data_IF_214504386267
#
_entry.id   IF_214504386267
#
_cell.length_a   1.000
_cell.length_b   1.000
_cell.length_c   1.000
_cell.angle_alpha   90.00
_cell.angle_beta   90.00
_cell.angle_gamma   90.00
#
_symmetry.space_group_name_H-M   'P 1'
#
loop_
_entity.id
_entity.type
_entity.pdbx_description
1 polymer ?
#
# COMPACT_ATOMS: atom_id res chain seq x y z
N UNK A 1 45.97 -2.42 -6.23
CA UNK A 1 46.21 -3.85 -6.60
C UNK A 1 45.63 -5.29 -6.02
N UNK A 2 45.18 -5.07 -4.66
CA UNK A 2 44.21 -5.52 -3.69
C UNK A 2 42.43 -5.85 -4.56
N UNK A 3 42.54 -4.62 -4.89
CA UNK A 3 40.78 -4.20 -5.03
C UNK A 3 40.10 -5.07 -6.32
N UNK A 4 41.09 -4.64 -7.83
CA UNK A 4 41.13 -5.41 -8.79
C UNK A 4 41.70 -6.95 -8.68
N UNK A 5 42.13 -8.04 -8.15
CA UNK A 5 41.87 -8.98 -7.91
C UNK A 5 40.54 -9.56 -7.12
N UNK A 6 40.25 -9.11 -5.85
CA UNK A 6 39.30 -9.56 -5.37
C UNK A 6 37.76 -9.23 -6.26
N UNK A 7 37.73 -8.06 -6.80
CA UNK A 7 36.50 -7.99 -8.00
C UNK A 7 36.89 -9.31 -9.19
N UNK A 8 38.20 -9.37 -9.30
CA UNK A 8 38.84 -10.07 -10.84
C UNK A 8 37.52 -12.12 -10.10
N UNK A 9 38.63 -12.24 -8.67
CA UNK A 9 37.67 -13.51 -8.08
C UNK A 9 36.37 -13.51 -8.30
N UNK A 10 35.93 -12.74 -7.60
CA UNK A 10 34.18 -12.77 -7.53
C UNK A 10 33.64 -12.91 -8.79
N UNK A 11 33.88 -12.45 -9.82
CA UNK A 11 33.18 -12.25 -11.40
C UNK A 11 33.77 -13.28 -11.71
N UNK A 12 34.82 -14.30 -11.77
CA UNK A 12 35.11 -15.70 -11.70
C UNK A 12 34.39 -16.56 -10.93
N UNK A 13 34.00 -16.30 -9.79
CA UNK A 13 33.21 -17.19 -8.80
C UNK A 13 31.82 -17.26 -9.66
N UNK A 14 31.30 -16.21 -9.75
CA UNK A 14 30.12 -15.97 -10.04
C UNK A 14 30.12 -16.74 -11.37
N UNK A 15 30.74 -16.89 -12.47
CA UNK A 15 30.49 -17.55 -13.71
C UNK A 15 31.00 -19.12 -13.75
N UNK A 16 31.76 -19.80 -12.75
CA UNK A 16 32.00 -20.55 -12.55
C UNK A 16 30.66 -21.53 -11.52
N UNK A 17 29.98 -21.01 -10.54
CA UNK A 17 28.91 -21.08 -9.99
C UNK A 17 27.98 -20.60 -10.35
N UNK A 18 27.23 -20.91 -11.67
CA UNK A 18 25.85 -20.22 -12.39
C UNK A 18 24.78 -20.50 -12.01
N UNK A 19 24.83 -22.08 -11.32
CA UNK A 19 23.57 -22.58 -10.62
C UNK A 19 23.05 -22.06 -9.55
N UNK A 20 23.90 -22.07 -8.66
CA UNK A 20 24.25 -21.15 -7.06
C UNK A 20 23.53 -19.93 -7.50
N UNK A 21 24.11 -19.44 -7.77
CA UNK A 21 24.18 -17.47 -7.81
C UNK A 21 22.73 -17.33 -8.67
N UNK A 22 22.54 -18.34 -9.43
CA UNK A 22 20.79 -18.16 -10.10
C UNK A 22 19.78 -18.46 -9.02
N UNK A 23 20.48 -19.56 -7.98
CA UNK A 23 19.05 -19.54 -7.40
C UNK A 23 19.30 -18.85 -6.16
N UNK A 24 20.03 -17.57 -5.52
CA UNK A 24 20.29 -16.73 -4.75
C UNK A 24 19.28 -15.63 -5.40
N UNK A 25 19.60 -15.42 -7.13
CA UNK A 25 19.32 -14.14 -7.79
C UNK A 25 17.56 -14.84 -7.69
N UNK A 26 17.33 -15.82 -7.85
CA UNK A 26 15.82 -15.65 -8.35
C UNK A 26 14.88 -15.86 -7.10
N UNK A 27 15.31 -16.00 -5.23
CA UNK A 27 14.66 -16.05 -4.36
C UNK A 27 14.79 -14.75 -4.03
N UNK A 28 15.78 -13.84 -4.26
CA UNK A 28 16.07 -12.58 -3.67
C UNK A 28 15.24 -11.27 -4.71
N UNK A 29 14.90 -12.36 -5.91
CA UNK A 29 13.81 -11.13 -7.53
C UNK A 29 12.13 -11.67 -6.48
N UNK A 30 12.36 -12.99 -6.35
CA UNK A 30 11.06 -12.91 -5.58
C UNK A 30 10.57 -12.43 -4.74
N UNK A 31 11.40 -12.62 -3.48
CA UNK A 31 11.06 -11.87 -2.04
C UNK A 31 11.09 -10.25 -2.68
N UNK A 32 11.88 -9.41 -3.16
CA UNK A 32 11.43 -8.02 -3.48
C UNK A 32 10.61 -7.89 -4.50
N UNK A 33 10.04 -8.84 -5.63
CA UNK A 33 9.15 -8.48 -6.05
C UNK A 33 7.93 -8.06 -5.58
N UNK A 34 7.60 -9.13 -4.31
CA UNK A 34 6.73 -9.42 -2.89
C UNK A 34 6.74 -8.13 -2.08
N UNK A 35 7.88 -7.73 -1.63
CA UNK A 35 7.92 -6.59 -1.31
C UNK A 35 7.61 -4.97 -1.92
N UNK A 36 8.45 -4.68 -3.21
CA UNK A 36 8.10 -3.91 -4.44
C UNK A 36 6.46 -3.84 -4.58
N UNK A 37 5.75 -5.01 -4.61
CA UNK A 37 4.04 -5.12 -4.89
C UNK A 37 3.38 -4.58 -3.77
N UNK A 38 3.97 -5.33 -2.96
CA UNK A 38 3.19 -4.97 -1.10
C UNK A 38 3.07 -3.24 -0.94
N UNK A 39 4.41 -2.50 -1.57
CA UNK A 39 4.21 -1.19 -1.27
C UNK A 39 3.92 -0.18 -2.33
N UNK A 40 3.85 -0.77 -3.61
CA UNK A 40 2.83 -0.24 -4.61
C UNK A 40 1.37 -0.59 -4.27
N UNK A 41 0.77 -1.58 -4.35
CA UNK A 41 -0.22 -1.70 -3.50
C UNK A 41 -0.46 -0.73 -2.80
N UNK A 42 -0.10 -0.38 -1.34
CA UNK A 42 -0.39 0.40 -0.49
C UNK A 42 0.02 1.61 -0.98
N UNK A 43 0.64 2.53 -1.51
CA UNK A 43 0.57 3.77 -2.21
C UNK A 43 -0.64 3.53 -3.49
N UNK A 44 -1.31 3.00 -3.65
CA UNK A 44 -2.08 2.56 -4.58
C UNK A 44 -3.70 3.16 -3.66
N UNK A 45 -3.98 2.11 -2.50
CA UNK A 45 -4.70 2.24 -1.78
C UNK A 45 -4.92 3.47 -0.79
N UNK A 46 -3.45 4.33 -0.45
CA UNK A 46 -3.75 5.49 0.07
C UNK A 46 -3.89 7.02 -1.10
N UNK A 47 -3.93 6.65 -2.61
CA UNK A 47 -3.65 7.60 -3.34
C UNK A 47 -5.65 7.62 -3.74
N UNK A 48 -6.17 6.40 -3.62
CA UNK A 48 -7.70 6.00 -4.07
C UNK A 48 -8.27 6.28 -2.25
N UNK A 49 -7.29 6.21 -1.60
CA UNK A 49 -8.27 6.97 0.18
C UNK A 49 -8.75 8.51 -0.37
N UNK A 50 -7.64 9.13 -1.06
CA UNK A 50 -7.45 10.58 -0.43
C UNK A 50 -7.64 11.00 -2.02
N UNK A 51 -8.67 10.55 -2.87
CA UNK A 51 -8.93 11.25 -3.78
C UNK A 51 -10.90 10.97 -3.32
N UNK A 52 -11.03 9.81 -3.23
CA UNK A 52 -12.07 9.68 -2.32
C UNK A 52 -12.59 10.47 -1.52
N UNK A 53 -11.55 10.67 -0.30
CA UNK A 53 -11.55 11.05 1.20
C UNK A 53 -12.16 12.56 1.09
N UNK A 54 -11.72 12.98 -0.15
CA UNK A 54 -11.40 14.43 -0.14
C UNK A 54 -12.57 15.01 -0.70
N UNK A 55 -13.43 13.69 -1.40
CA UNK A 55 -14.84 14.46 -1.78
C UNK A 55 -16.18 13.27 -0.75
N UNK A 56 -15.60 13.05 0.19
CA UNK A 56 -16.72 12.27 0.52
C UNK A 56 -17.14 13.44 2.04
N UNK A 57 -18.30 13.24 1.81
CA UNK A 57 -19.48 14.12 2.90
C UNK A 57 -19.73 13.07 3.70
N UNK A 58 -19.95 13.61 5.02
CA UNK A 58 -21.24 13.12 6.07
C UNK A 58 -22.71 13.28 5.41
N UNK A 59 -23.24 12.60 5.02
CA UNK A 59 -24.66 13.41 4.50
C UNK A 59 -25.61 13.09 5.74
N UNK A 60 -26.37 14.16 6.69
CA UNK A 60 -27.28 13.58 7.75
C UNK A 60 -28.40 13.89 7.19
N UNK A 61 -29.15 12.78 6.80
CA UNK A 61 -30.51 12.87 6.37
C UNK A 61 -31.65 13.17 7.28
N UNK A 62 -32.48 14.14 6.92
CA UNK A 62 -33.53 14.33 7.70
C UNK A 62 -34.62 13.80 7.50
N UNK A 63 -36.09 13.88 8.48
CA UNK A 63 -36.73 13.08 8.10
C UNK A 63 -37.80 13.60 7.35
N UNK A 64 -38.27 12.73 6.06
CA UNK A 64 -39.12 12.96 5.10
C UNK A 64 -40.80 12.48 5.79
N UNK A 65 -41.47 13.03 4.84
CA UNK A 65 -43.22 12.72 5.16
C UNK A 65 -43.14 11.35 5.63
N UNK A 66 -42.61 10.56 4.73
CA UNK A 66 -43.19 8.52 4.64
C UNK A 66 -41.96 8.03 4.94
N UNK A 67 -41.44 8.62 6.10
CA UNK A 67 -40.31 7.89 6.49
C UNK A 67 -41.28 6.62 7.29
N UNK A 68 -40.32 5.16 6.89
CA UNK A 68 -40.61 4.25 7.76
C UNK A 68 -39.48 3.77 8.91
N UNK A 69 -39.09 4.55 9.41
CA UNK A 69 -37.76 4.42 10.33
C UNK A 69 -38.60 4.94 11.75
N UNK A 70 -38.65 4.51 12.93
CA UNK A 70 -38.85 4.56 14.08
C UNK A 70 -38.55 5.95 14.83
N UNK A 71 -37.55 6.50 14.23
CA UNK A 71 -36.77 7.53 14.83
C UNK A 71 -37.42 8.90 13.87
N UNK A 72 -38.26 8.51 13.11
CA UNK A 72 -38.69 9.49 12.33
C UNK A 72 -40.33 9.59 12.63
N UNK A 73 -40.90 8.73 13.25
CA UNK A 73 -42.37 8.15 13.72
C UNK A 73 -43.36 9.42 14.22
N UNK A 74 -42.14 10.96 14.76
CA UNK A 74 -43.15 11.96 14.53
C UNK A 74 -43.64 12.69 13.35
N UNK A 75 -43.29 12.26 11.96
CA UNK A 75 -43.12 12.66 11.02
C UNK A 75 -42.06 13.58 10.33
N UNK A 76 -42.02 14.55 8.99
CA UNK A 76 -41.86 15.80 8.67
C UNK A 76 -40.66 16.31 9.80
N UNK A 77 -39.27 16.41 9.54
CA UNK A 77 -38.18 17.28 10.26
C UNK A 77 -38.92 18.67 10.10
N UNK A 78 -39.45 19.24 11.57
CA UNK A 78 -39.45 20.79 11.82
C UNK A 78 -38.45 21.72 11.74
N UNK A 79 -39.10 22.84 11.20
CA UNK A 79 -37.50 23.68 10.86
C UNK A 79 -36.41 24.20 12.42
N UNK A 80 -37.30 24.41 13.39
CA UNK A 80 -37.04 23.64 14.61
C UNK A 80 -35.74 23.33 14.96
N UNK A 81 -36.32 21.46 14.65
CA UNK A 81 -35.24 20.84 14.61
C UNK A 81 -34.20 20.43 13.45
N UNK A 82 -34.36 21.14 12.33
CA UNK A 82 -33.23 21.22 11.22
C UNK A 82 -31.82 22.31 12.12
N UNK A 83 -32.65 23.39 12.34
CA UNK A 83 -31.60 24.46 12.54
C UNK A 83 -30.87 23.75 13.70
N UNK A 84 -31.58 23.14 14.55
CA UNK A 84 -30.97 22.79 16.05
C UNK A 84 -29.71 21.96 15.69
N UNK A 85 -29.87 20.83 14.55
CA UNK A 85 -28.71 20.09 14.02
C UNK A 85 -27.83 20.78 13.70
N UNK A 86 -27.98 22.08 12.75
CA UNK A 86 -27.32 22.95 12.27
C UNK A 86 -26.33 23.93 13.35
N UNK A 87 -26.92 24.11 14.46
CA UNK A 87 -26.31 24.67 15.55
C UNK A 87 -25.58 23.96 16.12
N UNK A 88 -25.98 22.49 16.59
CA UNK A 88 -24.96 20.93 16.86
C UNK A 88 -23.61 21.54 15.61
N UNK A 89 -23.64 21.06 14.62
CA UNK A 89 -22.59 21.03 13.83
C UNK A 89 -22.11 22.01 14.29
N UNK A 90 -22.31 23.27 14.31
CA UNK A 90 -21.34 24.70 14.63
C UNK A 90 -20.56 24.61 15.86
N UNK A 91 -21.29 23.50 16.63
CA UNK A 91 -21.03 23.60 18.40
C UNK A 91 -19.04 23.39 18.25
N UNK A 92 -18.60 23.83 19.23
CA UNK A 92 -17.34 23.71 20.12
C UNK A 92 -17.18 22.21 20.29
N UNK A 93 -17.72 21.54 19.79
CA UNK A 93 -17.81 20.04 20.58
C UNK A 93 -17.20 19.70 19.14
N UNK A 94 -18.25 19.46 17.78
CA UNK A 94 -18.03 19.14 16.35
C UNK A 94 -17.67 20.10 15.61
N UNK A 95 -17.11 21.31 15.99
CA UNK A 95 -16.19 22.04 14.87
C UNK A 95 -14.94 22.11 14.85
N UNK A 96 -14.32 20.90 15.60
CA UNK A 96 -12.50 20.37 15.85
C UNK A 96 -13.01 19.15 14.55
N UNK A 97 -13.95 18.58 13.97
CA UNK A 97 -14.08 17.74 13.26
C UNK A 97 -14.61 17.79 12.09
N UNK A 98 -15.51 19.32 11.92
CA UNK A 98 -16.44 19.82 11.01
C UNK A 98 -15.48 20.95 10.46
N UNK A 99 -14.88 20.66 8.40
CA UNK A 99 -14.39 21.39 7.75
C UNK A 99 -15.50 22.60 7.68
N UNK A 100 -16.85 21.98 6.65
CA UNK A 100 -17.47 22.82 6.03
C UNK A 100 -19.07 22.48 6.23
N UNK A 101 -20.10 22.49 6.56
CA UNK A 101 -21.45 22.69 6.64
C UNK A 101 -22.28 23.01 5.10
N UNK A 102 -22.84 22.66 4.39
CA UNK A 102 -23.47 23.04 3.50
C UNK A 102 -25.05 22.38 3.81
N UNK A 103 -26.27 23.03 3.93
CA UNK A 103 -27.45 22.43 4.17
C UNK A 103 -28.01 22.55 2.06
N UNK A 104 -28.61 20.62 2.42
CA UNK A 104 -29.20 20.76 0.86
C UNK A 104 -30.52 20.58 0.80
N UNK A 105 -31.59 21.63 0.69
CA UNK A 105 -32.97 21.76 0.30
C UNK A 105 -33.03 20.30 -0.55
N UNK A 106 -34.90 19.89 -0.35
CA UNK A 106 -34.94 18.99 -1.16
C UNK A 106 -35.41 19.63 -2.81
N UNK A 107 -35.01 20.86 -2.84
CA UNK A 107 -35.12 21.01 -4.50
C UNK A 107 -33.51 20.89 -4.97
N UNK A 108 -32.33 21.39 -4.52
CA UNK A 108 -31.33 21.08 -4.44
C UNK A 108 -31.06 19.64 -4.61
N UNK A 109 -31.42 18.89 -4.34
CA UNK A 109 -31.31 16.79 -3.67
C UNK A 109 -31.94 16.38 -5.22
N UNK A 110 -33.15 17.28 -5.53
CA UNK A 110 -33.48 16.98 -7.02
C UNK A 110 -32.95 17.11 -8.27
N UNK A 111 -32.00 18.52 -8.18
CA UNK A 111 -31.49 18.96 -8.98
C UNK A 111 -30.08 17.97 -9.14
N UNK A 112 -29.56 17.92 -7.97
CA UNK A 112 -27.91 16.81 -8.11
C UNK A 112 -28.65 15.35 -8.39
N UNK A 113 -30.14 15.09 -7.77
CA UNK A 113 -30.28 13.47 -8.79
C UNK A 113 -30.56 13.36 -9.98
N UNK A 114 -31.55 14.31 -10.29
CA UNK A 114 -31.20 14.88 -12.25
C UNK A 114 -30.25 14.98 -13.07
N UNK A 115 -29.37 15.69 -11.85
CA UNK A 115 -27.78 15.39 -12.84
C UNK A 115 -26.98 14.18 -12.86
N UNK A 116 -26.98 13.48 -11.80
CA UNK A 116 -26.24 12.31 -12.13
C UNK A 116 -26.73 11.28 -12.68
N UNK A 117 -28.22 11.04 -12.78
CA UNK A 117 -29.13 10.23 -13.05
C UNK A 117 -29.94 10.75 -14.40
N UNK A 118 -29.17 11.73 -15.66
CA UNK A 118 -29.69 12.45 -16.72
C UNK A 118 -29.83 11.52 -18.05
N UNK A 119 -28.85 10.28 -17.75
CA UNK A 119 -28.60 9.17 -18.73
C UNK A 119 -29.96 7.74 -18.40
N UNK A 120 -30.36 8.02 -17.47
CA UNK A 120 -31.73 6.59 -17.31
C UNK A 120 -33.25 7.82 -17.19
N UNK A 121 -33.79 6.87 -17.30
CA UNK A 121 -35.48 6.52 -17.31
C UNK A 121 -35.66 7.64 -15.90
N UNK A 122 -34.93 7.16 -14.86
CA UNK A 122 -35.10 7.37 -13.50
C UNK A 122 -35.15 8.55 -13.24
N UNK A 123 -34.60 9.63 -13.83
CA UNK A 123 -34.45 11.39 -13.57
C UNK A 123 -35.29 12.17 -13.25
N UNK A 124 -36.73 11.64 -14.06
CA UNK A 124 -37.83 11.96 -13.55
C UNK A 124 -38.78 11.71 -13.29
N UNK A 125 -38.55 10.51 -12.36
CA UNK A 125 -39.40 9.57 -11.64
C UNK A 125 -39.52 10.01 -10.41
N UNK A 126 -39.34 11.10 -9.65
CA UNK A 126 -39.26 12.04 -8.65
C UNK A 126 -39.64 13.05 -8.53
N UNK A 127 -40.44 13.76 -7.33
CA UNK A 127 -40.72 15.00 -7.52
C UNK A 127 -40.34 15.05 -6.05
N UNK A 128 -40.19 16.89 -6.00
CA UNK A 128 -39.42 17.42 -4.84
C UNK A 128 -39.78 17.25 -3.63
N UNK A 129 -41.20 16.67 -3.70
CA UNK A 129 -41.42 16.41 -2.41
C UNK A 129 -41.49 14.47 -1.54
N UNK A 130 -40.84 14.17 -2.41
CA UNK A 130 -40.45 12.53 -2.51
C UNK A 130 -38.84 12.74 -2.03
N UNK A 131 -38.30 13.69 -2.27
CA UNK A 131 -36.61 14.20 -1.62
C UNK A 131 -36.38 14.36 -0.04
N UNK A 132 -35.78 13.79 0.31
CA UNK A 132 -34.83 14.50 1.70
C UNK A 132 -33.88 15.72 1.87
N UNK A 133 -34.24 16.37 2.47
CA UNK A 133 -33.38 17.25 3.05
C UNK A 133 -32.03 17.00 3.67
N UNK A 134 -31.04 17.53 3.49
CA UNK A 134 -29.73 16.93 3.94
C UNK A 134 -28.72 18.05 4.60
N UNK A 135 -27.98 17.62 5.96
CA UNK A 135 -26.57 18.56 5.77
C UNK A 135 -25.67 17.41 5.43
N UNK A 136 -25.01 18.12 4.30
CA UNK A 136 -23.38 17.64 4.06
C UNK A 136 -22.45 18.32 4.86
N UNK A 137 -21.58 17.43 5.35
CA UNK A 137 -20.69 17.53 6.24
C UNK A 137 -19.19 17.69 5.67
N UNK A 138 -18.28 18.19 5.56
CA UNK A 138 -17.01 17.59 5.50
C UNK A 138 -16.07 17.92 6.48
N UNK A 139 -15.28 17.02 6.39
CA UNK A 139 -14.65 16.62 7.67
C UNK A 139 -13.18 16.96 7.38
N UNK A 140 -12.89 17.61 8.48
CA UNK A 140 -11.05 17.90 8.89
C UNK A 140 -10.32 16.93 8.61
N UNK A 141 -10.52 15.48 9.45
CA UNK A 141 -10.30 14.50 9.16
C UNK A 141 -11.24 13.36 8.78
N UNK A 142 -10.95 12.91 7.64
CA UNK A 142 -11.96 11.92 7.02
C UNK A 142 -12.38 10.36 8.28
N UNK A 143 -10.80 10.26 8.46
CA UNK A 143 -10.84 9.09 8.91
C UNK A 143 -11.65 9.15 10.56
N UNK A 144 -12.01 10.12 10.85
CA UNK A 144 -12.50 10.54 12.48
C UNK A 144 -14.46 10.61 12.46
N UNK A 145 -14.94 10.16 11.28
CA UNK A 145 -16.25 10.41 10.44
C UNK A 145 -17.53 9.71 11.56
N UNK A 146 -17.00 8.16 12.11
CA UNK A 146 -17.61 7.87 12.83
C UNK A 146 -18.32 9.28 14.34
N UNK A 147 -17.56 9.45 14.96
CA UNK A 147 -17.71 10.52 15.95
C UNK A 147 -18.40 11.43 15.34
N UNK A 148 -18.73 12.30 14.51
CA UNK A 148 -19.20 12.72 13.66
C UNK A 148 -20.94 12.16 13.75
N UNK A 149 -20.95 10.74 12.82
CA UNK A 149 -21.96 9.76 12.53
C UNK A 149 -23.10 9.91 13.81
N UNK A 150 -22.22 9.19 14.56
CA UNK A 150 -22.48 8.74 15.84
C UNK A 150 -23.22 9.90 16.91
N UNK A 151 -22.48 11.34 16.78
CA UNK A 151 -22.79 12.56 17.26
C UNK A 151 -24.03 13.13 16.71
N UNK A 152 -24.49 12.73 15.48
CA UNK A 152 -25.41 13.06 15.11
C UNK A 152 -26.85 11.64 14.93
N UNK A 153 -26.19 10.93 14.77
CA UNK A 153 -27.53 9.71 14.77
C UNK A 153 -28.51 9.99 16.36
N UNK A 154 -29.70 9.34 15.94
CA UNK A 154 -30.31 8.87 16.67
C UNK A 154 -31.06 10.51 17.76
N UNK A 155 -30.11 11.67 16.72
CA UNK A 155 -30.88 13.09 17.57
C UNK A 155 -32.12 13.57 16.82
N UNK A 156 -33.31 14.11 17.46
CA UNK A 156 -34.65 14.30 16.89
C UNK A 156 -34.33 15.05 15.70
N UNK A 157 -35.22 14.33 14.64
CA UNK A 157 -35.28 15.38 13.34
C UNK A 157 -34.40 14.51 12.06
N UNK A 158 -33.86 13.67 12.61
CA UNK A 158 -32.55 13.01 11.42
C UNK A 158 -33.12 11.85 11.60
N UNK A 159 -32.90 11.16 10.65
CA UNK A 159 -33.18 10.12 9.86
C UNK A 159 -32.27 8.75 9.72
N UNK A 160 -31.20 9.57 8.84
CA UNK A 160 -29.91 8.47 8.99
C UNK A 160 -28.99 9.28 8.53
N UNK A 161 -27.70 8.79 9.30
CA UNK A 161 -26.27 9.07 8.44
C UNK A 161 -25.90 8.68 8.28
N UNK A 162 -25.51 8.38 6.53
CA UNK A 162 -24.70 8.08 5.63
C UNK A 162 -23.64 8.34 5.43
N UNK A 163 -22.36 7.20 5.06
CA UNK A 163 -21.22 7.77 5.05
C UNK A 163 -21.48 6.72 3.63
N UNK A 164 -20.57 7.93 2.72
CA UNK A 164 -20.37 7.14 1.60
C UNK A 164 -19.34 6.27 1.01
N UNK A 165 -18.65 5.77 2.39
CA UNK A 165 -17.42 5.33 2.81
C UNK A 165 -17.65 3.76 2.75
N UNK A 166 -18.74 3.85 3.74
CA UNK A 166 -19.26 2.01 3.91
C UNK A 166 -19.55 1.27 2.79
N UNK A 167 -19.51 1.87 2.05
CA UNK A 167 -19.80 1.11 0.32
C UNK A 167 -18.22 0.72 0.35
N UNK A 168 -17.70 1.30 -0.08
CA UNK A 168 -16.10 1.09 -0.10
C UNK A 168 -15.52 0.12 1.01
N UNK A 169 -15.19 0.46 2.01
CA UNK A 169 -14.96 0.00 3.18
C UNK A 169 -14.20 -1.54 3.18
N UNK A 170 -15.38 -2.53 2.53
CA UNK A 170 -15.17 -4.00 2.19
C UNK A 170 -14.00 -4.07 1.20
N UNK A 171 -13.65 -3.12 -0.02
CA UNK A 171 -13.42 -3.44 -0.55
C UNK A 171 -11.41 -2.71 -0.28
N UNK A 172 -11.52 -1.48 0.40
CA UNK A 172 -10.34 -1.52 1.15
C UNK A 172 -9.75 -2.62 1.86
N UNK A 173 -10.59 -3.01 3.09
CA UNK A 173 -9.97 -3.93 3.62
C UNK A 173 -10.12 -5.55 3.08
N UNK A 174 -10.32 -5.81 1.69
CA UNK A 174 -10.34 -7.07 1.20
C UNK A 174 -8.30 -6.51 -0.08
N UNK A 175 -8.16 -5.62 -0.24
CA UNK A 175 -6.95 -4.89 -0.38
C UNK A 175 -5.91 -4.96 0.41
N UNK A 176 -6.11 -4.29 2.06
CA UNK A 176 -5.43 -4.06 2.89
C UNK A 176 -4.54 -5.85 3.09
N UNK A 177 -5.62 -7.10 3.47
CA UNK A 177 -5.44 -8.36 3.46
C UNK A 177 -4.72 -8.78 2.62
N UNK A 178 -4.34 -8.47 1.11
CA UNK A 178 -3.51 -8.84 0.15
C UNK A 178 -2.39 -8.02 0.20
N UNK A 179 -2.48 -7.32 0.85
CA UNK A 179 -1.08 -6.60 1.32
C UNK A 179 -0.16 -6.68 2.57
N UNK A 180 -1.15 -7.47 2.95
CA UNK A 180 -0.65 -8.15 4.52
C UNK A 180 -0.46 -9.59 3.83
N UNK A 181 -0.76 -10.08 3.23
CA UNK A 181 -0.39 -11.40 2.48
C UNK A 181 1.09 -11.72 2.02
N UNK A 182 1.03 -10.37 0.65
CA UNK A 182 1.78 -10.54 0.14
C UNK A 182 3.27 -9.81 0.79
N UNK A 183 3.17 -9.35 1.99
CA UNK A 183 4.21 -9.31 3.03
C UNK A 183 4.94 -10.13 4.04
N UNK A 184 3.78 -11.03 4.40
CA UNK A 184 3.92 -12.42 4.86
C UNK A 184 4.83 -13.18 4.04
N UNK A 185 4.19 -13.65 3.07
CA UNK A 185 5.08 -14.08 1.59
C UNK A 185 6.19 -13.60 1.21
N UNK A 186 6.79 -12.22 1.48
CA UNK A 186 7.63 -11.55 1.58
C UNK A 186 9.04 -11.99 2.66
N UNK A 187 8.52 -11.94 3.86
CA UNK A 187 9.28 -12.46 5.11
C UNK A 187 9.85 -13.89 4.93
N UNK A 188 8.79 -14.75 4.59
CA UNK A 188 9.00 -16.47 4.16
C UNK A 188 10.63 -16.11 3.59
N UNK A 189 10.05 -15.25 2.88
CA UNK A 189 11.66 -15.55 1.13
C UNK A 189 12.75 -15.04 1.26
N UNK A 190 12.35 -13.83 2.68
CA UNK A 190 13.66 -13.33 2.94
C UNK A 190 14.23 -14.16 3.89
N UNK A 191 13.52 -14.95 4.64
CA UNK A 191 13.70 -15.98 5.52
C UNK A 191 14.75 -17.04 4.67
N UNK A 192 14.15 -17.31 4.05
CA UNK A 192 14.93 -18.55 2.82
C UNK A 192 16.00 -17.73 2.39
N UNK A 193 16.29 -16.63 1.96
CA UNK A 193 17.45 -16.14 1.69
C UNK A 193 18.76 -16.58 2.64
N UNK A 194 17.97 -15.57 3.64
CA UNK A 194 19.33 -16.11 4.93
C UNK A 194 19.99 -17.83 4.85
N UNK A 195 19.16 -18.35 5.14
CA UNK A 195 18.99 -19.94 4.97
C UNK A 195 20.43 -20.37 3.67
N UNK A 196 19.57 -19.95 2.70
CA UNK A 196 20.67 -20.46 1.15
C UNK A 196 21.96 -19.60 1.08
N UNK A 197 21.58 -18.30 1.36
CA UNK A 197 22.98 -17.85 1.17
C UNK A 197 24.13 -17.91 1.99
N UNK A 198 24.06 -18.46 3.27
CA UNK A 198 25.52 -19.39 4.26
C UNK A 198 25.44 -20.33 3.35
N UNK A 199 24.48 -21.51 2.81
CA UNK A 199 25.06 -22.71 2.34
C UNK A 199 25.29 -22.54 0.69
N UNK A 200 25.68 -21.52 0.08
CA UNK A 200 25.59 -21.49 -1.16
C UNK A 200 27.43 -20.40 -0.56
N UNK A 201 27.87 -19.83 -0.41
CA UNK A 201 29.00 -19.45 0.77
C UNK A 201 29.44 -20.77 0.82
N UNK A 202 28.99 -21.65 1.26
CA UNK A 202 29.94 -23.15 1.93
C UNK A 202 30.10 -23.62 0.51
N UNK A 203 29.01 -24.05 -0.56
CA UNK A 203 29.45 -24.51 -0.98
C UNK A 203 30.62 -24.08 -2.19
N UNK A 204 30.37 -22.79 -2.43
CA UNK A 204 31.55 -22.09 -3.34
C UNK A 204 32.58 -21.94 -2.19
N UNK A 205 32.93 -22.05 -1.55
CA UNK A 205 34.32 -22.22 -0.54
C UNK A 205 34.60 -23.72 -0.59
N UNK A 206 33.99 -25.18 -0.60
CA UNK A 206 34.22 -26.31 -0.88
C UNK A 206 35.23 -26.32 -1.99
N UNK A 207 34.19 -25.85 -2.89
CA UNK A 207 34.66 -25.70 -4.62
C UNK A 207 36.51 -25.04 -4.99
N UNK A 208 36.25 -24.14 -3.67
CA UNK A 208 37.91 -23.11 -3.91
C UNK A 208 38.53 -23.68 -3.09
N UNK A 209 38.71 -24.67 -2.32
CA UNK A 209 39.26 -25.69 -1.13
C UNK A 209 40.89 -24.84 -1.00
N UNK A 210 41.19 -25.89 -2.70
CA UNK A 210 43.07 -25.79 -2.77
C UNK A 210 43.12 -24.41 -2.87
N UNK A 211 42.73 -23.24 -3.47
CA UNK A 211 43.18 -21.66 -3.69
C UNK A 211 43.33 -21.02 -2.10
N UNK A 212 41.91 -21.30 -1.26
CA UNK A 212 42.12 -20.58 -0.05
C UNK A 212 42.91 -21.05 0.83
N UNK A 213 43.48 -22.73 0.74
CA UNK A 213 44.57 -23.53 1.42
C UNK A 213 45.94 -22.75 1.21
N UNK A 214 46.03 -22.59 -0.34
CA UNK A 214 47.11 -21.82 -0.71
C UNK A 214 46.81 -20.57 -0.21
N UNK A 215 46.15 -19.56 0.29
CA UNK A 215 46.35 -18.52 -0.06
C UNK A 215 46.63 -18.32 1.97
N UNK A 216 45.81 -19.29 2.61
CA UNK A 216 46.37 -19.49 4.31
C UNK A 216 47.75 -19.84 4.27
N UNK A 217 48.16 -20.62 3.52
CA UNK A 217 49.89 -20.73 3.55
C UNK A 217 50.64 -19.70 3.09
N UNK A 218 50.67 -18.91 2.75
CA UNK A 218 50.96 -17.38 2.35
C UNK A 218 50.24 -15.98 3.56
N UNK A 219 49.89 -16.38 4.61
CA UNK A 219 49.70 -15.63 5.51
C UNK A 219 48.32 -14.67 5.39
N UNK A 220 47.93 -14.94 4.12
CA UNK A 220 46.62 -14.02 3.54
C UNK A 220 45.39 -14.15 5.58
N UNK A 221 45.02 -13.29 5.46
CA UNK A 221 43.91 -13.10 6.91
C UNK A 221 42.66 -13.72 6.09
N UNK A 222 41.98 -13.92 7.12
CA UNK A 222 40.35 -14.79 7.41
C UNK A 222 39.58 -13.70 6.24
N UNK A 223 39.70 -12.48 6.76
CA UNK A 223 39.07 -11.48 6.14
C UNK A 223 39.15 -11.26 4.36
N UNK A 224 40.30 -11.27 4.38
CA UNK A 224 40.74 -11.29 2.72
C UNK A 224 40.38 -12.58 1.65
N UNK A 225 40.53 -13.78 3.02
CA UNK A 225 40.25 -15.08 2.47
C UNK A 225 38.06 -15.32 1.67
N UNK A 226 37.55 -14.44 2.53
CA UNK A 226 36.12 -14.45 3.19
C UNK A 226 35.37 -13.28 1.76
N UNK A 227 35.97 -12.65 2.18
CA UNK A 227 35.39 -11.25 0.95
C UNK A 227 34.63 -11.43 -0.10
N UNK A 228 35.73 -12.50 -1.22
CA UNK A 228 35.02 -12.37 -2.79
C UNK A 228 34.04 -13.52 -2.24
N UNK A 229 33.23 -14.38 -1.63
CA UNK A 229 32.23 -14.87 -1.30
C UNK A 229 31.09 -14.36 -0.43
N UNK A 230 31.20 -12.90 0.00
CA UNK A 230 30.57 -12.54 0.28
C UNK A 230 29.92 -11.29 -0.23
N UNK A 231 30.83 -10.65 -1.61
CA UNK A 231 30.88 -10.01 -2.71
C UNK A 231 29.97 -10.98 -4.38
N UNK A 232 30.31 -12.23 -3.81
CA UNK A 232 29.49 -12.73 -5.02
C UNK A 232 27.78 -12.78 -4.11
N UNK A 233 27.36 -13.08 -3.45
CA UNK A 233 26.19 -12.97 -2.51
C UNK A 233 25.77 -11.57 -2.88
N UNK A 234 26.29 -10.27 -2.45
CA UNK A 234 25.91 -8.72 -2.46
C UNK A 234 25.55 -8.78 -4.25
N UNK A 235 26.47 -8.96 -5.20
CA UNK A 235 26.29 -8.87 -6.54
C UNK A 235 25.34 -10.05 -6.87
N UNK A 236 25.13 -11.06 -6.29
CA UNK A 236 23.92 -11.97 -6.62
C UNK A 236 22.23 -10.98 -6.08
N UNK A 237 22.34 -10.28 -5.26
CA UNK A 237 20.96 -10.35 -4.34
C UNK A 237 20.91 -8.95 -5.35
N UNK A 238 21.47 -8.11 -5.90
CA UNK A 238 21.90 -7.00 -6.46
C UNK A 238 20.97 -7.18 -7.99
N UNK A 239 21.65 -8.15 -8.57
CA UNK A 239 21.00 -8.39 -9.80
C UNK A 239 19.53 -9.01 -9.67
N UNK A 240 19.35 -9.53 -8.65
CA UNK A 240 17.81 -10.26 -8.28
C UNK A 240 16.81 -9.03 -8.05
N UNK A 241 17.55 -7.57 -7.26
CA UNK A 241 16.88 -6.67 -7.35
C UNK A 241 16.73 -5.97 -8.29
N UNK A 242 17.59 -5.52 -9.02
CA UNK A 242 17.49 -5.40 -10.19
C UNK A 242 16.13 -6.04 -11.16
N UNK A 243 16.44 -7.20 -11.42
CA UNK A 243 15.51 -7.66 -12.35
C UNK A 243 13.96 -7.06 -11.70
N UNK A 244 14.02 -7.90 -10.25
CA UNK A 244 12.62 -7.18 -9.38
C UNK A 244 11.86 -5.98 -9.93
N UNK A 245 13.21 -4.61 -9.73
CA UNK A 245 12.69 -3.28 -9.87
C UNK A 245 11.99 -3.39 -11.84
N UNK A 246 12.90 -3.97 -12.16
CA UNK A 246 12.53 -4.03 -13.71
C UNK A 246 11.12 -4.83 -13.93
N UNK A 247 11.04 -5.41 -12.92
CA UNK A 247 9.77 -6.61 -14.13
C UNK A 247 8.62 -5.63 -12.99
N UNK A 248 8.70 -4.55 -11.89
CA UNK A 248 7.29 -4.17 -11.41
C UNK A 248 7.59 -3.01 -12.33
N UNK A 249 8.70 -2.04 -13.29
CA UNK A 249 8.23 -1.51 -14.08
C UNK A 249 7.71 -1.55 -15.17
N UNK A 250 7.99 -2.91 -15.70
CA UNK A 250 7.45 -3.48 -16.64
C UNK A 250 6.04 -3.26 -16.83
N UNK A 251 5.71 -4.41 -15.86
CA UNK A 251 4.08 -4.51 -14.94
C UNK A 251 3.58 -2.94 -15.03
N UNK A 252 4.23 -2.26 -14.44
CA UNK A 252 3.43 -0.76 -13.66
C UNK A 252 3.08 -0.13 -15.09
N UNK A 253 4.09 0.03 -16.27
CA UNK A 253 4.18 0.87 -17.37
C UNK A 253 2.98 0.55 -18.50
N UNK A 254 2.97 -0.98 -18.63
CA UNK A 254 2.37 -1.83 -19.74
C UNK A 254 1.05 -2.36 -19.33
N UNK A 255 0.49 -2.77 -18.16
CA UNK A 255 -0.54 -3.25 -17.50
C UNK A 255 -1.45 -2.14 -17.02
N UNK A 256 -0.93 -1.29 -15.84
CA UNK A 256 -1.74 -0.35 -15.37
C UNK A 256 -1.83 0.84 -16.60
N UNK A 257 -0.30 1.05 -16.79
CA UNK A 257 -0.68 3.07 -17.26
C UNK A 257 -1.12 2.47 -18.68
N UNK A 258 -0.23 2.00 -19.07
CA UNK A 258 -1.31 1.97 -21.03
C UNK A 258 -2.52 1.45 -20.74
N UNK A 259 -3.28 0.07 -20.32
CA UNK A 259 -4.47 -0.65 -20.18
C UNK A 259 -5.32 0.80 -19.63
N UNK A 260 -4.73 1.19 -18.80
CA UNK A 260 -6.29 2.03 -18.18
C UNK A 260 -6.25 3.71 -18.58
N UNK A 261 -5.39 3.96 -20.03
CA UNK A 261 -4.97 5.34 -20.21
C UNK A 261 -6.63 5.50 -20.55
N UNK A 262 -7.16 6.55 -19.73
CA UNK A 262 -8.14 7.36 -19.86
C UNK A 262 -9.63 7.50 -18.59
N UNK A 263 -9.03 6.90 -17.72
CA UNK A 263 -9.61 6.34 -16.33
C UNK A 263 -9.56 7.86 -15.35
N UNK A 264 -10.51 8.28 -14.74
CA UNK A 264 -10.42 9.53 -14.46
C UNK A 264 -9.81 9.15 -12.56
N UNK A 265 -9.35 8.23 -12.52
CA UNK A 265 -8.37 7.67 -11.37
C UNK A 265 -7.25 7.64 -11.08
N UNK A 266 -6.55 8.87 -10.19
CA UNK A 266 -4.86 8.52 -9.85
C UNK A 266 -4.67 7.06 -9.74
N UNK A 267 -4.03 6.58 -10.44
CA UNK A 267 -3.29 5.26 -10.83
C UNK A 267 -1.85 5.19 -10.40
N UNK A 268 -0.83 4.72 -9.73
CA UNK A 268 0.00 4.11 -9.49
C UNK A 268 0.77 4.07 -10.85
N UNK A 269 1.97 5.37 -10.87
CA UNK A 269 2.94 5.42 -12.39
C UNK A 269 4.25 5.32 -12.17
N UNK A 270 4.91 4.70 -13.56
CA UNK A 270 6.06 4.87 -13.76
C UNK A 270 6.92 5.24 -12.44
N UNK A 271 6.56 6.53 -11.94
CA UNK A 271 7.03 7.72 -10.62
C UNK A 271 7.51 6.89 -9.49
N UNK A 272 6.40 6.71 -8.52
CA UNK A 272 6.57 5.55 -7.69
C UNK A 272 7.35 4.21 -7.54
N UNK A 273 7.54 3.89 -8.84
CA UNK A 273 8.04 2.46 -8.97
C UNK A 273 9.91 3.20 -8.67
N UNK A 274 10.11 4.13 -9.80
CA UNK A 274 11.26 4.48 -9.59
C UNK A 274 11.10 5.56 -8.00
N UNK A 275 10.90 5.22 -7.13
CA UNK A 275 10.81 5.87 -5.46
C UNK A 275 10.99 4.80 -4.93
N UNK A 276 10.46 3.46 -5.10
CA UNK A 276 10.61 2.29 -4.53
C UNK A 276 11.96 1.54 -4.51
N UNK A 277 12.19 1.85 -6.25
CA UNK A 277 13.55 0.63 -6.40
C UNK A 277 14.54 1.03 -5.85
N UNK A 278 15.39 2.48 -5.49
CA UNK A 278 16.27 2.52 -4.68
C UNK A 278 16.17 2.07 -3.51
N UNK A 279 15.03 2.09 -3.11
CA UNK A 279 14.79 1.06 -1.39
C UNK A 279 14.67 -0.55 -1.30
N UNK A 280 14.43 -1.13 -2.89
CA UNK A 280 14.53 -2.66 -2.75
C UNK A 280 15.84 -2.94 -3.22
N UNK A 281 16.91 -1.99 -3.98
CA UNK A 281 18.24 -1.99 -4.05
C UNK A 281 19.24 -1.88 -2.74
N UNK A 282 18.81 -1.47 -1.87
CA UNK A 282 19.26 -0.97 -0.48
C UNK A 282 18.88 -2.21 0.57
N UNK A 283 17.41 -2.12 0.13
CA UNK A 283 16.82 -4.25 0.98
C UNK A 283 17.72 -4.89 0.69
N UNK A 284 18.04 -5.18 -1.05
CA UNK A 284 19.07 -6.33 -1.13
C UNK A 284 20.43 -6.60 -0.58
N UNK A 285 21.19 -5.15 -0.62
CA UNK A 285 22.31 -5.02 0.09
C UNK A 285 22.09 -5.17 1.47
N UNK A 286 21.60 -4.89 2.54
CA UNK A 286 21.25 -5.52 4.02
C UNK A 286 21.18 -6.95 4.15
N UNK A 287 19.32 -7.40 3.58
CA UNK A 287 19.59 -8.79 3.80
C UNK A 287 21.08 -9.35 3.51
N UNK A 288 21.65 -9.36 1.80
CA UNK A 288 22.63 -10.14 1.83
C UNK A 288 24.08 -9.59 2.80
N UNK A 289 23.86 -8.36 2.77
CA UNK A 289 25.18 -8.39 4.42
C UNK A 289 24.21 -9.04 5.80
N UNK A 290 23.47 -9.19 5.96
CA UNK A 290 22.93 -9.77 7.18
C UNK A 290 23.01 -11.04 7.08
N UNK A 291 22.83 -11.48 5.84
CA UNK A 291 22.51 -12.94 5.75
C UNK A 291 24.59 -13.57 5.73
N UNK A 292 25.31 -12.94 4.95
CA UNK A 292 26.85 -13.22 5.11
C UNK A 292 27.10 -13.10 6.74
N UNK A 293 27.12 -11.93 7.57
CA UNK A 293 27.31 -11.74 8.53
C UNK A 293 26.84 -13.21 9.86
N UNK A 294 26.03 -13.64 9.36
CA UNK A 294 25.55 -14.89 9.95
C UNK A 294 26.43 -15.93 9.53
N UNK A 295 26.22 -16.20 7.61
CA UNK A 295 27.22 -17.57 7.74
C UNK A 295 28.39 -17.09 8.64
N UNK A 296 29.66 -16.07 8.96
CA UNK A 296 30.77 -16.21 9.29
C UNK A 296 30.46 -16.11 10.43
N UNK A 297 29.59 -15.75 11.62
CA UNK A 297 29.55 -15.56 13.00
C UNK A 297 29.37 -17.57 12.87
N UNK A 298 28.94 -18.19 12.12
CA UNK A 298 28.15 -19.38 12.70
C UNK A 298 29.83 -20.75 12.67
N UNK A 299 30.78 -20.30 11.34
CA UNK A 299 31.94 -21.04 10.73
C UNK A 299 32.46 -20.66 11.22
N UNK A 300 32.72 -19.11 11.69
CA UNK A 300 34.75 -19.12 12.39
C UNK A 300 35.13 -19.04 14.03
N UNK A 301 33.71 -20.49 14.17
CA UNK A 301 34.10 -20.87 15.71
C UNK A 301 34.24 -22.66 15.98
N UNK A 302 35.32 -22.71 14.69
CA UNK A 302 35.81 -24.42 14.92
C UNK A 302 37.10 -23.95 14.06
#
# INVERSE_FOLDING_TARGET
MKLRFICGQTFKGLRANLAMTASVVMVTFVSLLFVGSAILLQTQIGNLKDEWYDKVEVSAFMCPKDSARSQCAAGEATKKQIKDIGDYLHSAELKRYVDEVYFESKADALKAFRKQMSDTTWADALTEEQMQSSYRVKLKNPEEYQVVADALSGRPGVESVMDQRKQLEPLFKILNRFTLASGILAVVMILTALLLIPSTIHLSAMFKRNETEIMRYVGASNAVIQLPFILEGILASLAGSVCASGTLLVVVKFFITDWFRGSWVKLVGVHDVLFVAPILLAASVIIASLASFFALRRYTRV
#
